data_IF_769696496372
#
_entry.id   IF_769696496372
#
_cell.length_a   1.000
_cell.length_b   1.000
_cell.length_c   1.000
_cell.angle_alpha   90.00
_cell.angle_beta   90.00
_cell.angle_gamma   90.00
#
_symmetry.space_group_name_H-M   'P 1'
#
loop_
_entity.id
_entity.type
_entity.pdbx_description
1 polymer ?
#
# COMPACT_ATOMS: atom_id res chain seq x y z
N UNK A 1 8.29 20.51 -8.76
CA UNK A 1 8.99 19.46 -7.76
C UNK A 1 7.89 19.16 -6.72
N UNK A 2 7.95 17.59 -6.74
CA UNK A 2 6.69 17.02 -5.90
C UNK A 2 7.22 17.70 -4.65
N UNK A 3 6.01 18.21 -4.01
CA UNK A 3 6.76 18.45 -2.33
C UNK A 3 6.99 17.68 -1.62
N UNK A 4 7.49 17.25 -0.54
CA UNK A 4 8.01 16.71 0.53
C UNK A 4 6.85 16.21 1.42
N UNK A 5 6.49 14.89 1.58
CA UNK A 5 5.26 14.59 2.03
C UNK A 5 5.89 13.24 3.01
N UNK A 6 5.21 13.07 4.55
CA UNK A 6 5.31 11.79 5.07
C UNK A 6 3.95 10.85 5.10
N UNK A 7 4.71 9.51 4.28
CA UNK A 7 3.79 8.66 4.22
C UNK A 7 3.43 7.28 5.41
N UNK A 8 2.69 7.22 5.66
CA UNK A 8 2.15 5.76 6.48
C UNK A 8 1.66 4.41 5.97
N UNK A 9 2.75 3.84 5.68
CA UNK A 9 2.41 2.33 4.88
C UNK A 9 1.92 0.76 5.43
N UNK A 10 1.40 0.23 5.23
CA UNK A 10 0.70 -0.59 6.15
C UNK A 10 1.01 -1.88 5.32
N UNK A 11 2.33 -2.28 6.07
CA UNK A 11 2.86 -3.45 5.15
C UNK A 11 2.63 -4.68 5.27
N UNK A 12 2.95 -5.65 4.27
CA UNK A 12 2.52 -7.08 4.66
C UNK A 12 3.95 -8.02 5.14
N UNK A 13 3.13 -9.18 5.46
CA UNK A 13 4.06 -10.18 5.94
C UNK A 13 5.07 -10.81 4.44
N UNK A 14 5.73 -11.55 5.28
CA UNK A 14 6.89 -12.04 3.92
C UNK A 14 6.13 -13.13 2.90
N UNK A 15 4.79 -13.87 3.23
CA UNK A 15 4.26 -14.63 2.49
C UNK A 15 3.36 -13.73 1.52
N UNK A 16 3.07 -13.05 1.94
CA UNK A 16 2.60 -11.89 1.09
C UNK A 16 2.98 -11.40 -0.23
N UNK A 17 4.06 -10.25 0.73
CA UNK A 17 5.33 -9.70 0.16
C UNK A 17 5.86 -10.96 -1.19
N UNK A 18 5.80 -11.81 -1.14
CA UNK A 18 6.36 -13.27 -2.10
C UNK A 18 5.24 -13.50 -2.88
N UNK A 19 4.32 -13.30 -3.23
CA UNK A 19 2.95 -13.54 -3.71
C UNK A 19 2.88 -12.30 -4.81
N UNK A 20 2.78 -11.13 -3.90
CA UNK A 20 2.81 -9.66 -4.83
C UNK A 20 3.64 -9.19 -5.59
N UNK A 21 5.01 -9.71 -5.20
CA UNK A 21 5.81 -9.93 -5.98
C UNK A 21 6.07 -10.82 -7.08
N UNK A 22 5.30 -11.89 -6.83
CA UNK A 22 5.54 -13.21 -8.03
C UNK A 22 4.81 -11.92 -9.51
N UNK A 23 3.33 -11.60 -8.94
CA UNK A 23 2.56 -10.36 -9.82
C UNK A 23 3.61 -9.88 -10.69
N UNK A 24 4.48 -9.12 -9.37
CA UNK A 24 5.22 -8.05 -10.65
C UNK A 24 6.26 -8.57 -11.55
N UNK A 25 7.00 -9.92 -10.72
CA UNK A 25 8.08 -10.45 -12.32
C UNK A 25 7.17 -11.44 -13.36
N UNK A 26 5.56 -11.40 -13.34
CA UNK A 26 5.25 -11.63 -14.51
C UNK A 26 4.83 -10.55 -15.50
N UNK A 27 4.72 -9.44 -14.47
CA UNK A 27 4.69 -7.88 -15.41
C UNK A 27 5.79 -7.72 -16.02
N UNK A 28 6.61 -7.92 -15.24
CA UNK A 28 8.37 -7.56 -15.87
C UNK A 28 8.49 -8.74 -17.00
N UNK A 29 8.54 -9.95 -16.84
CA UNK A 29 8.68 -10.68 -17.36
C UNK A 29 7.97 -10.44 -19.17
N UNK A 30 7.58 -9.66 -19.28
CA UNK A 30 6.53 -9.49 -20.39
C UNK A 30 6.53 -8.02 -20.70
N UNK A 31 7.61 -7.54 -20.23
CA UNK A 31 8.27 -6.13 -20.33
C UNK A 31 7.47 -5.15 -19.80
N UNK A 32 6.32 -5.06 -18.79
CA UNK A 32 5.69 -4.29 -18.16
C UNK A 32 6.68 -3.64 -17.02
N UNK A 33 7.98 -2.67 -16.65
CA UNK A 33 8.64 -2.61 -15.72
C UNK A 33 7.89 -1.86 -14.92
N UNK A 34 7.29 -0.49 -15.42
CA UNK A 34 6.96 0.78 -14.30
C UNK A 34 7.73 1.33 -13.87
N UNK A 35 6.89 2.76 -13.38
CA UNK A 35 7.42 3.90 -12.82
C UNK A 35 7.43 3.65 -11.19
N UNK A 36 6.96 2.58 -10.66
CA UNK A 36 6.78 2.85 -9.26
C UNK A 36 7.58 2.90 -8.60
N UNK A 37 7.71 3.51 -7.39
CA UNK A 37 8.90 3.23 -6.19
C UNK A 37 9.60 2.49 -6.29
N UNK A 38 10.94 2.23 -5.99
CA UNK A 38 11.36 0.67 -5.96
C UNK A 38 12.01 1.44 -4.65
N UNK A 39 12.22 -0.36 -3.87
CA UNK A 39 12.85 -0.70 -3.06
C UNK A 39 12.24 -0.25 -1.00
N UNK A 40 10.72 -0.53 -1.40
CA UNK A 40 10.02 0.12 -0.58
C UNK A 40 8.86 -1.77 -0.44
N UNK A 41 8.44 -2.14 0.87
CA UNK A 41 7.59 -3.40 0.55
C UNK A 41 6.58 -2.90 0.06
N UNK A 42 5.85 -4.15 -0.80
CA UNK A 42 4.43 -3.80 -1.04
C UNK A 42 3.53 -3.58 0.18
N UNK A 43 2.82 -2.75 0.34
CA UNK A 43 1.99 -2.03 1.23
C UNK A 43 0.43 -1.48 0.59
N UNK A 44 -0.07 -1.02 1.57
CA UNK A 44 -1.16 -0.06 1.91
C UNK A 44 -0.59 1.18 2.16
N UNK A 45 -1.25 1.98 1.33
CA UNK A 45 -0.84 3.68 1.96
C UNK A 45 -1.94 4.00 2.38
N UNK A 46 -2.03 4.16 3.86
CA UNK A 46 -3.00 4.53 4.95
C UNK A 46 -3.16 6.45 4.63
N UNK A 47 -2.04 6.92 4.71
CA UNK A 47 -2.56 8.31 4.34
C UNK A 47 -0.94 8.87 4.42
N UNK A 48 -1.08 10.28 4.05
CA UNK A 48 -0.04 11.26 4.23
C UNK A 48 -0.19 12.44 4.84
N UNK A 49 1.16 13.13 5.40
CA UNK A 49 1.12 14.36 6.06
C UNK A 49 2.29 15.10 5.37
N UNK A 50 2.56 16.72 6.22
CA UNK A 50 3.46 17.39 6.16
C UNK A 50 4.62 16.76 6.91
N UNK A 51 5.64 17.11 6.36
CA UNK A 51 6.76 16.57 6.99
C UNK A 51 7.06 17.13 8.20
N UNK A 52 6.68 18.45 8.81
CA UNK A 52 6.60 19.04 9.95
C UNK A 52 6.17 18.06 11.38
N UNK A 53 5.23 17.08 10.76
CA UNK A 53 4.64 16.04 11.54
C UNK A 53 5.13 14.95 11.85
N UNK A 54 6.64 14.55 11.72
CA UNK A 54 7.83 13.80 11.62
C UNK A 54 7.24 13.13 13.60
N UNK A 55 7.77 13.78 14.42
CA UNK A 55 7.82 13.29 16.13
C UNK A 55 5.97 13.02 16.25
N UNK A 56 5.30 13.59 15.83
CA UNK A 56 3.88 13.10 16.37
C UNK A 56 3.72 12.03 15.42
N UNK A 57 3.50 11.91 14.11
CA UNK A 57 3.66 10.74 13.70
C UNK A 57 4.33 9.53 13.88
N UNK A 58 5.43 9.09 14.39
CA UNK A 58 6.00 8.50 15.12
C UNK A 58 6.00 8.17 16.58
N UNK A 59 5.15 9.15 17.24
CA UNK A 59 4.66 8.52 18.64
C UNK A 59 2.92 7.84 18.49
N UNK A 60 2.68 8.30 17.13
CA UNK A 60 1.28 7.81 16.69
C UNK A 60 1.65 6.56 16.84
N UNK A 61 2.51 6.44 15.86
CA UNK A 61 2.90 5.05 15.03
C UNK A 61 2.93 3.97 16.50
N UNK A 62 3.87 4.19 17.21
CA UNK A 62 4.24 3.89 18.04
C UNK A 62 2.67 3.33 18.97
N UNK A 63 2.05 4.45 19.58
CA UNK A 63 0.65 4.03 20.18
C UNK A 63 -0.42 3.19 19.31
N UNK A 64 -0.80 3.42 18.20
CA UNK A 64 -1.34 2.71 17.70
C UNK A 64 -0.94 0.89 17.33
N UNK A 65 0.13 0.69 16.95
CA UNK A 65 0.59 -0.43 16.77
C UNK A 65 0.74 -1.22 17.53
N UNK A 66 1.33 -0.65 18.87
CA UNK A 66 1.30 -1.33 20.31
C UNK A 66 -0.56 -1.85 21.03
N UNK A 67 -1.46 -1.09 20.38
CA UNK A 67 -2.53 -1.74 20.81
C UNK A 67 -3.70 -2.15 19.27
N UNK A 68 -2.57 -2.55 18.30
CA UNK A 68 -3.62 -3.14 17.06
C UNK A 68 -2.58 -4.70 17.02
N UNK A 69 -4.24 -5.42 16.55
CA UNK A 69 -3.44 -6.65 16.29
C UNK A 69 -3.17 -7.02 14.34
N UNK A 70 -2.27 -7.93 14.36
CA UNK A 70 -2.17 -8.36 12.95
C UNK A 70 -3.38 -8.18 12.43
N UNK A 71 -3.48 -7.85 10.93
CA UNK A 71 -4.87 -7.51 10.12
C UNK A 71 -4.64 -9.19 8.93
N UNK A 72 -5.52 -9.89 9.42
CA UNK A 72 -5.87 -10.80 8.37
C UNK A 72 -6.93 -10.62 7.13
N UNK A 73 -6.77 -10.42 5.89
CA UNK A 73 -7.78 -9.82 4.84
C UNK A 73 -7.43 -10.96 3.35
N UNK A 74 -8.46 -10.72 2.69
CA UNK A 74 -8.16 -11.31 1.37
C UNK A 74 -7.97 -10.03 0.34
N UNK A 75 -6.54 -10.48 -0.33
CA UNK A 75 -6.70 -9.66 -1.73
C UNK A 75 -7.48 -10.09 -2.83
N UNK A 76 -8.57 -9.77 -3.07
CA UNK A 76 -9.55 -10.47 -4.27
C UNK A 76 -9.65 -9.67 -5.61
N UNK A 77 -9.02 -8.37 -5.87
CA UNK A 77 -9.73 -7.92 -7.06
C UNK A 77 -8.47 -7.24 -7.63
N UNK A 78 -8.22 -7.14 -8.72
CA UNK A 78 -7.74 -5.84 -9.35
C UNK A 78 -8.35 -4.72 -9.66
N UNK A 79 -7.68 -3.33 -9.62
CA UNK A 79 -8.43 -2.28 -9.87
C UNK A 79 -7.36 -1.00 -10.54
N UNK A 80 -7.99 -0.13 -11.15
CA UNK A 80 -7.48 0.90 -11.71
C UNK A 80 -7.56 2.02 -10.99
N UNK A 81 -6.49 2.90 -10.82
CA UNK A 81 -7.05 4.88 -10.55
C UNK A 81 -6.56 5.35 -11.85
N UNK A 82 -7.76 6.01 -12.45
CA UNK A 82 -7.82 6.20 -13.64
C UNK A 82 -7.11 5.22 -14.64
N UNK A 83 -6.00 5.69 -15.19
CA UNK A 83 -5.66 4.56 -16.38
C UNK A 83 -4.01 4.49 -16.11
N UNK A 84 -3.39 4.85 -15.25
CA UNK A 84 -2.45 4.95 -14.86
C UNK A 84 -1.98 3.96 -13.69
N UNK A 85 -2.55 3.55 -12.85
CA UNK A 85 -1.82 2.74 -12.03
C UNK A 85 -2.60 1.13 -12.02
N UNK A 86 -2.10 0.07 -11.65
CA UNK A 86 -3.04 -0.62 -11.63
C UNK A 86 -2.35 -1.51 -10.20
N UNK A 87 -3.42 -2.14 -9.75
CA UNK A 87 -3.14 -2.43 -8.37
C UNK A 87 -4.12 -4.01 -7.58
N UNK A 88 -4.03 -4.17 -7.06
CA UNK A 88 -4.20 -5.35 -6.16
C UNK A 88 -5.19 -5.01 -4.80
N UNK A 89 -6.47 -5.26 -4.87
CA UNK A 89 -7.47 -4.64 -3.58
C UNK A 89 -7.74 -5.65 -2.63
N UNK A 90 -8.00 -5.41 -1.46
CA UNK A 90 -8.82 -6.41 -0.61
C UNK A 90 -10.04 -6.42 -0.64
N UNK A 91 -10.99 -7.35 -0.34
CA UNK A 91 -12.43 -7.06 0.18
C UNK A 91 -12.72 -5.84 1.39
N UNK A 92 -14.12 -5.61 1.26
CA UNK A 92 -13.92 -4.74 2.55
C UNK A 92 -13.18 -4.95 4.05
N UNK A 93 -12.53 -4.49 4.47
CA UNK A 93 -12.22 -5.53 5.80
C UNK A 93 -12.35 -4.15 6.84
N UNK A 94 -13.05 -4.17 7.93
CA UNK A 94 -13.30 -3.21 9.13
C UNK A 94 -12.03 -2.98 9.62
N UNK A 95 -11.37 -3.67 10.36
CA UNK A 95 -10.10 -3.74 10.46
C UNK A 95 -9.01 -3.06 10.16
N UNK A 96 -8.86 -2.92 9.00
CA UNK A 96 -7.74 -2.33 8.01
C UNK A 96 -8.91 -0.94 7.86
N UNK A 97 -10.00 -0.56 7.90
CA UNK A 97 -10.51 0.55 7.96
C UNK A 97 -10.18 1.24 9.51
N UNK A 98 -10.60 0.59 10.44
CA UNK A 98 -9.90 1.03 11.77
C UNK A 98 -8.54 1.93 12.15
N UNK A 99 -7.51 0.23 11.29
CA UNK A 99 -6.02 1.61 11.44
C UNK A 99 -5.90 2.13 10.82
N UNK A 100 -6.43 2.66 9.61
CA UNK A 100 -6.81 3.75 8.70
C UNK A 100 -6.94 5.29 9.42
N UNK A 101 -8.39 4.95 10.58
CA UNK A 101 -9.03 5.88 10.88
C UNK A 101 -8.27 6.66 12.25
N UNK A 102 -7.70 5.75 12.83
CA UNK A 102 -6.05 5.76 13.85
C UNK A 102 -5.68 7.07 13.70
N UNK A 103 -4.75 6.68 12.43
CA UNK A 103 -3.89 7.65 12.25
C UNK A 103 -4.35 8.89 11.35
N UNK A 104 -5.74 8.68 10.43
CA UNK A 104 -6.32 9.77 9.60
C UNK A 104 -7.85 10.36 10.20
N UNK A 105 -8.19 10.93 11.49
CA UNK A 105 -9.72 10.82 11.18
C UNK A 105 -10.53 11.45 10.59
N UNK A 106 -9.54 12.61 9.62
CA UNK A 106 -10.40 13.43 8.83
C UNK A 106 -10.06 12.91 6.81
N UNK A 107 -10.33 11.70 6.76
CA UNK A 107 -9.96 10.96 5.47
C UNK A 107 -10.88 12.16 4.32
N UNK A 108 -11.55 12.95 4.77
CA UNK A 108 -12.70 13.85 4.11
C UNK A 108 -12.53 15.39 3.56
N UNK A 109 -11.05 15.46 2.96
CA UNK A 109 -10.80 16.86 2.85
C UNK A 109 -10.51 15.81 1.28
N UNK A 110 -11.71 15.82 0.28
CA UNK A 110 -12.18 16.10 -1.12
C UNK A 110 -13.55 15.02 -1.17
N UNK A 111 -13.71 14.59 -2.03
CA UNK A 111 -14.81 13.90 -2.64
C UNK A 111 -14.34 12.32 -2.77
N UNK A 112 -13.03 12.08 -2.83
CA UNK A 112 -12.52 10.76 -3.15
C UNK A 112 -12.07 10.27 -0.98
N UNK A 113 -12.91 9.06 -0.64
CA UNK A 113 -13.03 8.08 -0.07
C UNK A 113 -11.48 7.24 -0.20
N UNK A 114 -11.36 6.65 1.26
CA UNK A 114 -9.65 6.26 0.98
C UNK A 114 -9.96 4.77 0.52
N UNK A 115 -9.03 4.68 -0.84
CA UNK A 115 -9.18 3.02 -1.19
C UNK A 115 -7.88 2.38 -0.57
N UNK A 116 -8.57 1.06 0.26
CA UNK A 116 -6.93 0.19 0.43
C UNK A 116 -6.74 -0.19 -1.40
N UNK A 117 -5.51 -0.07 -1.36
CA UNK A 117 -4.80 -0.84 -2.79
C UNK A 117 -3.17 -1.25 -2.83
N UNK A 118 -2.83 -2.23 -3.44
CA UNK A 118 -1.71 -2.46 -3.04
C UNK A 118 -0.76 -2.87 -4.88
N UNK A 119 -0.19 -1.39 -5.03
CA UNK A 119 0.24 -0.71 -6.22
C UNK A 119 1.00 -1.80 -6.96
N UNK A 120 0.93 -2.42 -8.35
CA UNK A 120 1.59 -3.55 -8.94
C UNK A 120 2.32 -2.71 -9.84
N UNK A 121 1.84 -1.96 -10.67
CA UNK A 121 2.39 -1.02 -11.89
C UNK A 121 1.87 0.37 -11.98
N UNK A 122 2.78 0.83 -12.04
CA UNK A 122 2.48 2.70 -12.72
C UNK A 122 3.41 2.88 -13.94
N UNK A 123 2.57 3.21 -14.73
CA UNK A 123 3.15 3.45 -15.74
C UNK A 123 1.88 4.29 -16.88
N UNK A 124 2.36 4.38 -18.02
CA UNK A 124 1.49 5.31 -19.41
C UNK A 124 0.28 4.47 -19.70
N UNK A 125 -0.97 5.04 -19.91
CA UNK A 125 -2.02 4.40 -20.16
C UNK A 125 -2.49 3.18 -20.74
N UNK A 126 -1.73 2.93 -22.48
CA UNK A 126 -1.38 2.31 -22.86
C UNK A 126 -0.95 1.13 -22.97
N UNK A 127 0.34 1.33 -21.98
CA UNK A 127 1.05 0.55 -21.26
C UNK A 127 0.20 -0.41 -20.06
N UNK A 128 -0.07 0.33 -19.63
CA UNK A 128 -1.38 -0.33 -18.96
C UNK A 128 -2.70 -1.16 -19.07
N UNK A 129 -3.19 -1.12 -20.01
CA UNK A 129 -4.33 -1.40 -21.44
C UNK A 129 -3.33 -2.92 -21.62
N UNK A 130 -2.33 -2.93 -21.81
CA UNK A 130 -1.55 -4.23 -22.43
C UNK A 130 -1.47 -4.93 -21.24
N UNK A 131 -0.96 -4.52 -19.72
CA UNK A 131 -0.79 -5.56 -18.85
C UNK A 131 -1.95 -5.95 -18.29
N UNK A 132 -3.12 -5.71 -18.07
CA UNK A 132 -4.35 -5.62 -17.86
C UNK A 132 -4.65 -7.45 -18.29
N UNK A 133 -4.22 -7.72 -19.40
CA UNK A 133 -4.75 -9.50 -19.82
C UNK A 133 -3.76 -10.00 -18.72
N UNK A 134 -2.29 -9.69 -19.10
CA UNK A 134 -1.42 -10.27 -18.32
C UNK A 134 -2.06 -10.98 -16.99
N UNK A 135 -2.27 -9.80 -16.17
CA UNK A 135 -2.27 -9.73 -15.03
C UNK A 135 -3.67 -11.22 -14.81
N UNK A 136 -4.64 -10.84 -15.30
CA UNK A 136 -6.15 -11.19 -15.63
C UNK A 136 -5.42 -12.56 -15.43
N UNK A 137 -5.12 -12.90 -16.61
CA UNK A 137 -5.18 -14.67 -16.40
C UNK A 137 -4.26 -15.39 -15.07
N UNK A 138 -3.81 -14.31 -14.77
CA UNK A 138 -2.52 -15.05 -13.67
C UNK A 138 -3.27 -14.75 -12.24
N UNK A 139 -4.12 -13.86 -12.40
CA UNK A 139 -4.57 -13.53 -10.73
C UNK A 139 -5.47 -14.06 -10.30
N UNK A 140 -4.97 -14.64 -8.58
CA UNK A 140 -6.60 -15.12 -7.98
C UNK A 140 -6.38 -14.93 -6.61
N UNK A 141 -7.55 -14.62 -6.56
CA UNK A 141 -7.82 -13.96 -4.80
C UNK A 141 -7.34 -14.99 -4.27
N UNK A 142 -6.18 -14.18 -2.85
CA UNK A 142 -4.97 -14.78 -2.07
C UNK A 142 -5.33 -13.72 -0.67
N UNK A 143 -5.42 -14.70 0.80
CA UNK A 143 -4.83 -14.43 2.05
C UNK A 143 -3.67 -13.72 2.13
N UNK A 144 -4.02 -12.72 2.91
CA UNK A 144 -2.60 -11.90 2.67
C UNK A 144 -2.51 -11.05 4.96
N UNK A 145 -1.66 -10.71 5.06
CA UNK A 145 -1.76 -10.48 6.40
C UNK A 145 -0.97 -8.74 6.48
N UNK A 146 -1.27 -7.75 6.98
CA UNK A 146 -0.30 -6.79 7.69
C UNK A 146 0.22 -7.06 8.99
N UNK A 147 1.23 -6.95 9.08
CA UNK A 147 2.21 -7.28 10.34
C UNK A 147 2.67 -5.97 10.71
N UNK A 148 2.80 -4.87 9.89
CA UNK A 148 3.56 -4.05 10.45
C UNK A 148 3.25 -2.49 10.07
N UNK A 149 3.39 -1.41 9.89
CA UNK A 149 3.25 0.25 9.91
C UNK A 149 4.49 0.44 9.85
N UNK A 150 4.92 1.03 8.48
CA UNK A 150 6.43 1.84 8.68
C UNK A 150 5.83 3.21 8.12
N UNK A 151 6.51 4.21 8.23
CA UNK A 151 6.63 5.88 8.25
C UNK A 151 7.90 6.03 7.58
N UNK A 152 7.68 6.85 6.11
CA UNK A 152 8.44 7.43 4.98
C UNK A 152 8.47 8.55 4.59
N UNK A 153 9.51 9.29 4.56
CA UNK A 153 9.21 10.62 3.44
C UNK A 153 9.52 10.26 2.00
N UNK A 154 9.17 10.97 1.42
CA UNK A 154 8.92 10.76 -0.36
C UNK A 154 9.10 12.35 -0.91
N UNK A 155 9.50 12.72 -1.76
CA UNK A 155 10.80 12.23 -2.66
C UNK A 155 11.85 12.99 -1.92
N UNK A 156 13.02 12.18 -2.24
CA UNK A 156 13.39 11.38 -2.24
C UNK A 156 13.14 10.29 -1.40
N UNK A 157 12.87 9.22 -1.42
CA UNK A 157 12.54 8.38 -0.09
C UNK A 157 13.68 7.89 0.98
N UNK A 158 12.99 8.17 1.73
CA UNK A 158 13.74 7.93 3.42
C UNK A 158 12.60 7.15 4.24
N UNK A 159 13.44 6.19 4.16
CA UNK A 159 12.98 5.23 5.82
C UNK A 159 13.04 6.23 7.17
N UNK A 160 11.73 5.51 7.49
CA UNK A 160 12.30 6.84 9.20
C UNK A 160 11.87 5.92 10.59
N UNK A 161 10.99 5.41 10.00
CA UNK A 161 10.33 3.85 11.36
C UNK A 161 9.73 3.11 10.91
N UNK A 162 9.66 2.10 11.63
CA UNK A 162 8.82 1.02 11.03
C UNK A 162 7.86 -0.01 12.89
N UNK A 163 6.83 0.02 12.77
CA UNK A 163 6.52 -0.92 13.94
C UNK A 163 5.74 -1.83 13.49
N UNK A 164 5.56 -2.71 14.60
CA UNK A 164 4.85 -3.92 14.31
C UNK A 164 3.55 -4.29 14.83
N UNK A 165 2.29 -5.05 14.61
CA UNK A 165 1.76 -5.04 15.25
C UNK A 165 1.31 -5.99 15.87
N UNK A 166 0.41 -6.19 16.89
CA UNK A 166 0.94 -6.90 17.77
C UNK A 166 0.14 -8.58 17.08
N UNK A 167 0.94 -10.15 17.90
CA UNK A 167 0.14 -11.08 17.32
C UNK A 167 -0.50 -11.52 17.55
N UNK A 168 -1.23 -12.11 17.12
CA UNK A 168 -2.72 -12.58 17.48
C UNK A 168 -2.47 -13.86 18.79
#
# INVERSE_FOLDING_TARGET
>A
MQDKALYLLAQFDGETQNILANYNNILCQNGFIGNQTKDIPYHFTLGSSDVDCEEHLEDMLKKVCSNTKCIDLGLSYIGLFGQNVLFVAPSMNLELLNLQQSFFTDSGRGCHKWVAHATLLIDEPETILKAIPIITENFKPFKARIESVGLYEFFPTRFIKECKLNLN
#
